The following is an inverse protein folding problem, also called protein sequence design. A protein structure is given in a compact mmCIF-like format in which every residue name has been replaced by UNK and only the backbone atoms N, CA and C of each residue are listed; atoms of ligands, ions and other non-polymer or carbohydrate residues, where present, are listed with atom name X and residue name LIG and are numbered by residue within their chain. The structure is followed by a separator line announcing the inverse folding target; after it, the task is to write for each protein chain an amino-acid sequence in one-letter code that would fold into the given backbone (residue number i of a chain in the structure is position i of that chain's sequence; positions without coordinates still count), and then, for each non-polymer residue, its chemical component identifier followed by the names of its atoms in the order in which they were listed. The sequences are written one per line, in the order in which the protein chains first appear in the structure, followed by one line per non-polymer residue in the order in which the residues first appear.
data_IF_766368885571
#
_entry.id   IF_766368885571
#
_cell.length_a   1.000
_cell.length_b   1.000
_cell.length_c   1.000
_cell.angle_alpha   90.00
_cell.angle_beta   90.00
_cell.angle_gamma   90.00
#
_symmetry.space_group_name_H-M   'P 1'
#
loop_
_entity.id
_entity.type
_entity.pdbx_description
1 polymer ?
#
# COMPACT_ATOMS: atom_id res chain seq x y z
N UNK A 1 25.11 3.22 -11.16
CA UNK A 1 24.29 3.43 -9.41
C UNK A 1 24.22 4.84 -8.63
N UNK A 2 25.54 4.95 -8.06
CA UNK A 2 25.82 6.10 -7.14
C UNK A 2 25.49 7.32 -8.24
N UNK A 3 25.78 7.04 -9.68
CA UNK A 3 25.89 8.60 -10.46
C UNK A 3 24.34 8.56 -10.94
N UNK A 4 23.54 7.41 -11.06
CA UNK A 4 22.19 7.65 -11.54
C UNK A 4 21.21 7.88 -10.40
N UNK A 5 21.66 7.46 -8.97
CA UNK A 5 20.87 7.71 -8.11
C UNK A 5 20.77 9.54 -7.93
N UNK A 6 21.58 10.35 -7.65
CA UNK A 6 22.24 11.33 -8.03
C UNK A 6 21.75 12.31 -8.95
N UNK A 7 21.19 11.68 -10.40
CA UNK A 7 20.64 12.02 -11.78
C UNK A 7 19.30 11.85 -11.51
N UNK A 8 18.57 10.55 -11.35
CA UNK A 8 17.50 10.53 -10.59
C UNK A 8 16.97 11.63 -9.72
N UNK A 9 17.49 11.77 -8.73
CA UNK A 9 17.31 12.51 -7.33
C UNK A 9 16.85 14.34 -7.83
N UNK A 10 17.67 14.31 -9.00
CA UNK A 10 17.79 15.99 -9.86
C UNK A 10 17.04 15.85 -10.54
N UNK A 11 16.96 15.01 -11.43
CA UNK A 11 15.68 15.16 -12.68
C UNK A 11 14.35 15.09 -11.88
N UNK A 12 14.08 14.08 -10.62
CA UNK A 12 12.83 13.41 -10.14
C UNK A 12 12.57 15.71 -9.83
N UNK A 13 13.32 15.94 -8.88
CA UNK A 13 12.81 17.47 -8.46
C UNK A 13 12.93 18.23 -9.17
N UNK A 14 13.56 18.48 -10.50
CA UNK A 14 13.14 19.11 -11.74
C UNK A 14 11.83 18.96 -12.09
N UNK A 15 11.30 18.12 -12.33
CA UNK A 15 10.11 17.46 -12.84
C UNK A 15 8.54 17.94 -12.02
N UNK A 16 8.96 17.92 -10.53
CA UNK A 16 7.99 18.51 -9.73
C UNK A 16 7.82 19.63 -9.71
N UNK A 17 5.72 19.68 -9.83
CA UNK A 17 5.25 21.07 -10.42
C UNK A 17 4.82 20.60 -11.97
N UNK A 18 5.28 19.99 -12.70
CA UNK A 18 5.42 19.83 -13.95
C UNK A 18 5.07 18.37 -14.74
N UNK A 19 4.68 17.82 -13.86
CA UNK A 19 4.90 15.97 -14.31
C UNK A 19 3.39 15.89 -14.71
N UNK A 20 3.67 14.97 -16.38
CA UNK A 20 2.10 14.76 -16.65
C UNK A 20 1.39 13.62 -15.91
N UNK A 21 0.11 13.64 -15.74
CA UNK A 21 -0.83 13.50 -14.70
C UNK A 21 -0.79 11.95 -15.20
N UNK A 22 -0.74 11.43 -16.60
CA UNK A 22 -0.21 10.26 -17.07
C UNK A 22 1.04 9.16 -17.08
N UNK A 23 1.69 9.94 -16.91
CA UNK A 23 3.37 9.58 -16.36
C UNK A 23 3.40 8.25 -15.50
N UNK A 24 4.35 7.65 -15.93
CA UNK A 24 4.81 6.21 -14.64
C UNK A 24 6.13 5.82 -14.33
N UNK A 25 6.47 5.67 -13.46
CA UNK A 25 7.86 5.29 -12.94
C UNK A 25 8.47 5.23 -14.37
N UNK A 26 8.05 3.96 -15.06
CA UNK A 26 8.37 2.98 -16.25
C UNK A 26 8.94 4.06 -17.48
N UNK A 27 8.17 5.22 -18.17
CA UNK A 27 8.20 5.87 -19.24
C UNK A 27 9.14 6.66 -17.94
N UNK A 28 9.51 7.23 -17.42
CA UNK A 28 10.27 8.32 -16.95
C UNK A 28 11.81 7.55 -16.42
N UNK A 29 11.59 6.50 -16.41
CA UNK A 29 13.21 6.00 -16.55
C UNK A 29 13.37 5.92 -17.90
N UNK A 30 12.50 5.34 -18.44
CA UNK A 30 12.92 4.97 -20.04
C UNK A 30 12.84 6.34 -21.10
N UNK A 31 12.35 7.57 -20.69
CA UNK A 31 12.66 9.06 -21.31
C UNK A 31 14.05 9.44 -20.79
N UNK A 32 14.34 9.11 -19.32
CA UNK A 32 15.53 9.90 -19.12
C UNK A 32 16.68 8.37 -19.19
N UNK A 33 16.78 7.65 -19.93
CA UNK A 33 17.91 6.70 -20.50
C UNK A 33 18.48 6.18 -18.77
N UNK A 34 17.56 5.69 -17.90
CA UNK A 34 18.12 5.10 -17.11
C UNK A 34 18.70 3.78 -17.43
N UNK A 35 19.58 2.44 -16.24
CA UNK A 35 20.03 1.45 -16.62
C UNK A 35 18.79 0.49 -15.82
N UNK A 36 18.74 -1.03 -16.55
CA UNK A 36 17.77 -1.59 -16.37
C UNK A 36 18.57 -1.96 -14.73
N UNK A 37 19.72 -2.06 -14.90
CA UNK A 37 20.66 -2.39 -12.96
C UNK A 37 19.84 -1.35 -12.28
N UNK A 38 20.03 0.19 -12.66
CA UNK A 38 19.58 0.91 -11.46
C UNK A 38 17.59 0.71 -11.41
N UNK A 39 17.30 0.60 -12.61
CA UNK A 39 15.90 0.30 -11.95
C UNK A 39 15.25 -0.72 -11.28
N UNK A 40 16.18 -2.19 -11.77
CA UNK A 40 15.51 -3.32 -10.94
C UNK A 40 16.39 -3.32 -9.28
N UNK A 41 17.51 -2.85 -9.15
CA UNK A 41 18.19 -3.08 -8.08
C UNK A 41 18.32 -1.63 -6.78
N UNK A 42 17.18 -0.63 -7.58
CA UNK A 42 17.33 0.64 -6.84
C UNK A 42 16.19 1.02 -6.50
N UNK A 43 15.18 1.93 -7.52
CA UNK A 43 14.10 2.46 -7.54
C UNK A 43 13.07 1.50 -7.44
N UNK A 44 13.01 0.78 -8.40
CA UNK A 44 11.62 -0.29 -8.35
C UNK A 44 11.60 -1.34 -7.04
N UNK A 45 12.99 -1.74 -6.37
CA UNK A 45 12.63 -1.82 -5.15
C UNK A 45 12.12 -1.50 -3.84
N UNK A 46 12.82 -0.10 -4.03
CA UNK A 46 12.32 1.04 -2.78
C UNK A 46 11.34 1.02 -3.19
N UNK A 47 10.48 1.66 -4.14
CA UNK A 47 9.15 1.59 -4.15
C UNK A 47 8.03 0.90 -3.88
N UNK A 48 8.67 -0.49 -4.51
CA UNK A 48 7.55 -1.60 -4.04
C UNK A 48 7.44 -2.25 -2.55
N UNK A 49 8.63 -1.98 -1.78
CA UNK A 49 8.99 -1.89 -0.48
C UNK A 49 7.94 -0.93 0.42
N UNK A 50 7.83 0.10 -0.30
CA UNK A 50 7.05 1.23 0.19
C UNK A 50 5.14 0.54 0.11
N UNK A 51 4.70 0.85 -0.83
CA UNK A 51 3.54 0.48 -1.43
C UNK A 51 3.59 -1.08 -1.33
N UNK A 52 4.08 -2.20 -0.81
CA UNK A 52 3.99 -3.30 -0.88
C UNK A 52 3.42 -4.13 -1.96
N UNK A 53 3.74 -3.72 -3.02
CA UNK A 53 3.81 -4.28 -4.68
C UNK A 53 4.79 -4.56 -5.23
N UNK A 54 4.41 -5.72 -6.29
CA UNK A 54 5.39 -6.34 -7.00
C UNK A 54 5.60 -4.96 -7.64
N UNK A 55 7.48 -5.38 -8.48
CA UNK A 55 8.01 -5.30 -9.05
C UNK A 55 7.36 -4.18 -11.00
N UNK A 56 6.74 -5.28 -11.33
CA UNK A 56 6.29 -5.33 -12.26
C UNK A 56 4.55 -4.03 -12.22
N UNK A 57 4.28 -4.05 -10.99
CA UNK A 57 3.11 -3.18 -10.67
C UNK A 57 3.86 -1.49 -10.79
N UNK A 58 5.19 -1.69 -9.42
CA UNK A 58 5.93 -0.43 -9.37
C UNK A 58 6.23 0.28 -10.61
N UNK A 59 6.49 -0.65 -11.81
CA UNK A 59 7.19 -0.11 -13.24
C UNK A 59 5.59 0.71 -13.67
N UNK A 60 4.50 0.51 -13.23
CA UNK A 60 2.51 0.77 -13.84
C UNK A 60 2.78 2.44 -12.98
N UNK A 61 3.18 2.48 -11.69
CA UNK A 61 3.43 3.33 -10.30
C UNK A 61 3.10 4.59 -11.36
N UNK A 62 1.84 5.61 -10.76
CA UNK A 62 1.84 6.79 -11.25
C UNK A 62 3.14 7.75 -10.73
N UNK A 63 3.94 8.39 -11.74
CA UNK A 63 4.67 9.25 -11.45
C UNK A 63 4.33 10.44 -10.65
N UNK A 64 3.55 11.21 -10.75
CA UNK A 64 3.58 12.45 -9.82
C UNK A 64 3.08 11.84 -8.33
N UNK A 65 2.45 10.62 -7.66
CA UNK A 65 2.24 10.16 -6.44
C UNK A 65 3.79 9.49 -6.33
N UNK A 66 4.43 9.20 -7.08
CA UNK A 66 5.70 9.12 -6.72
C UNK A 66 6.85 10.17 -6.08
N UNK A 67 6.70 10.59 -6.77
CA UNK A 67 7.80 11.78 -7.01
C UNK A 67 7.22 12.60 -5.68
N UNK A 68 5.88 12.82 -5.54
CA UNK A 68 5.54 13.96 -4.60
C UNK A 68 5.76 12.95 -3.09
N UNK A 69 5.68 11.76 -3.11
CA UNK A 69 5.92 11.25 -1.63
C UNK A 69 7.11 11.15 -1.21
N UNK A 70 8.28 10.94 -3.07
CA UNK A 70 9.55 10.96 -2.27
C UNK A 70 10.31 11.89 -1.63
N UNK A 71 9.68 13.22 -2.48
CA UNK A 71 9.94 14.59 -2.20
C UNK A 71 9.51 15.13 -0.27
N UNK A 72 8.63 14.53 0.20
CA UNK A 72 7.56 15.11 0.91
C UNK A 72 7.98 14.15 2.39
N UNK A 73 8.55 12.46 1.96
CA UNK A 73 9.89 12.29 2.57
C UNK A 73 11.24 12.26 3.18
N UNK A 74 11.25 13.34 1.94
CA UNK A 74 13.38 13.77 2.02
C UNK A 74 13.70 12.34 1.41
N UNK A 75 13.58 11.91 0.89
CA UNK A 75 13.74 10.07 -0.28
C UNK A 75 14.61 10.80 -1.54
N UNK A 76 14.43 11.62 -2.12
CA UNK A 76 15.12 12.92 -3.07
C UNK A 76 16.42 13.35 -2.75
N UNK A 77 16.53 13.62 -1.37
CA UNK A 77 17.81 14.17 -0.79
C UNK A 77 18.85 13.98 -0.29
N UNK A 78 20.07 14.19 -1.01
CA UNK A 78 21.82 13.67 -1.11
C UNK A 78 21.80 13.91 1.15
N UNK A 79 21.33 14.79 1.42
CA UNK A 79 22.42 15.66 2.36
C UNK A 79 20.89 16.06 3.00
N UNK A 80 21.25 16.30 4.66
CA UNK A 80 19.98 16.76 5.43
C UNK A 80 19.15 15.90 5.96
N UNK A 81 19.21 14.55 5.28
CA UNK A 81 17.91 14.15 5.55
C UNK A 81 17.16 13.49 6.65
N UNK A 82 15.89 13.57 6.81
CA UNK A 82 15.02 13.69 7.61
C UNK A 82 15.52 12.20 8.34
N UNK A 83 15.55 11.91 9.92
CA UNK A 83 15.80 10.86 10.85
C UNK A 83 14.82 10.33 11.08
N UNK A 84 14.72 9.02 10.84
CA UNK A 84 13.55 8.27 10.67
C UNK A 84 14.09 7.23 11.82
N UNK A 85 12.89 7.16 13.05
CA UNK A 85 13.11 6.19 14.12
C UNK A 85 11.99 5.00 13.49
N UNK A 86 13.05 4.28 14.73
CA UNK A 86 12.48 2.70 14.40
C UNK A 86 11.94 2.22 15.63
N UNK A 87 10.95 1.22 16.18
CA UNK A 87 10.82 0.96 17.89
C UNK A 87 11.61 -0.35 17.40
N UNK A 88 12.37 0.31 18.51
CA UNK A 88 13.63 -1.45 18.93
C UNK A 88 12.67 -2.66 18.89
N UNK A 89 12.86 -4.31 18.15
CA UNK A 89 12.46 -5.26 18.19
C UNK A 89 11.15 -5.16 16.75
N UNK A 90 11.09 -4.05 16.41
CA UNK A 90 9.82 -3.65 14.83
C UNK A 90 8.82 -3.71 15.74
N UNK A 91 7.36 -3.60 14.77
CA UNK A 91 6.40 -3.28 14.60
C UNK A 91 5.39 -4.30 15.63
N UNK A 92 5.87 -5.63 15.65
CA UNK A 92 5.53 -6.50 16.33
C UNK A 92 5.03 -6.02 18.09
N UNK A 93 6.32 -5.09 18.42
CA UNK A 93 6.03 -4.26 20.13
C UNK A 93 4.91 -3.33 20.19
N UNK A 94 4.68 -2.39 19.56
CA UNK A 94 3.41 -1.88 19.72
C UNK A 94 2.09 -2.57 19.03
N UNK A 95 2.09 -3.47 18.75
CA UNK A 95 0.81 -4.29 18.67
C UNK A 95 0.93 -5.44 19.88
N UNK A 96 1.94 -5.96 20.71
CA UNK A 96 1.77 -6.21 21.77
C UNK A 96 1.44 -5.33 22.82
N UNK A 97 1.78 -4.23 22.95
CA UNK A 97 1.66 -3.38 23.48
C UNK A 97 0.25 -2.97 23.69
N UNK A 98 -0.88 -2.73 22.34
CA UNK A 98 -2.21 -2.66 22.06
C UNK A 98 -2.71 -3.52 22.43
N UNK A 99 -2.51 -4.80 22.11
CA UNK A 99 -3.65 -6.18 22.69
C UNK A 99 -3.25 -6.25 24.11
N UNK A 100 -2.19 -5.80 24.76
CA UNK A 100 -2.28 -6.25 26.41
C UNK A 100 -3.12 -4.84 27.17
N UNK A 101 -3.40 -3.49 25.94
CA UNK A 101 -3.90 -2.39 27.12
C UNK A 101 -5.30 -2.55 26.41
N UNK A 102 -5.95 -3.37 25.34
CA UNK A 102 -7.17 -3.40 24.80
C UNK A 102 -8.12 -4.72 26.05
N UNK A 103 -7.28 -5.84 26.13
CA UNK A 103 -7.58 -6.84 27.26
C UNK A 103 -9.03 -7.75 27.08
N UNK A 104 -9.64 -7.78 27.84
CA UNK A 104 -10.65 -8.52 27.59
C UNK A 104 -11.51 -7.83 27.02
N UNK A 105 -11.60 -6.02 26.54
CA UNK A 105 -12.27 -5.93 25.50
C UNK A 105 -12.19 -5.98 23.33
N UNK A 106 -10.98 -6.69 23.82
CA UNK A 106 -11.10 -7.25 22.04
C UNK A 106 -11.07 -8.70 22.61
N UNK A 107 -12.30 -9.22 21.68
CA UNK A 107 -12.36 -10.57 20.86
C UNK A 107 -11.30 -10.91 19.93
N UNK A 108 -10.10 -11.83 20.26
CA UNK A 108 -8.75 -11.92 18.95
C UNK A 108 -9.57 -13.45 18.41
N UNK A 109 -9.70 -13.23 17.11
CA UNK A 109 -9.63 -14.57 16.35
C UNK A 109 -8.35 -14.45 15.29
N UNK A 110 -7.40 -15.51 15.63
CA UNK A 110 -5.85 -15.84 14.96
C UNK A 110 -6.15 -16.69 13.59
N UNK A 111 -5.86 -17.13 12.60
CA UNK A 111 -6.05 -18.26 11.57
C UNK A 111 -7.74 -18.54 11.62
N UNK A 112 -7.87 -17.31 11.25
CA UNK A 112 -9.47 -17.32 11.02
C UNK A 112 -10.13 -16.60 9.45
N UNK A 113 -9.42 -16.88 8.97
CA UNK A 113 -9.72 -16.33 7.68
C UNK A 113 -11.69 -16.06 7.27
N UNK A 114 -11.97 -14.62 6.88
CA UNK A 114 -13.40 -14.71 6.79
C UNK A 114 -13.68 -14.76 4.90
N UNK A 115 -14.58 -15.80 5.17
CA UNK A 115 -14.31 -16.37 3.55
C UNK A 115 -15.66 -15.49 3.08
N UNK A 116 -16.77 -15.45 3.73
CA UNK A 116 -17.87 -14.38 3.33
C UNK A 116 -18.72 -13.05 3.88
N UNK A 117 -19.46 -11.98 3.26
CA UNK A 117 -19.75 -11.26 4.40
C UNK A 117 -21.20 -10.89 3.67
N UNK A 118 -21.85 -11.56 4.63
CA UNK A 118 -23.58 -10.79 4.34
C UNK A 118 -23.90 -10.11 5.27
N UNK A 119 -25.00 -9.10 4.57
CA UNK A 119 -25.70 -8.57 5.05
C UNK A 119 -27.12 -8.08 4.57
N UNK A 120 -27.55 -8.03 5.94
CA UNK A 120 -29.49 -7.87 5.81
C UNK A 120 -29.90 -7.16 6.54
N UNK A 121 -31.21 -7.00 6.41
CA UNK A 121 -31.91 -6.18 7.38
C UNK A 121 -31.91 -6.15 8.83
N UNK A 122 -31.19 -7.46 9.90
CA UNK A 122 -31.05 -7.90 10.85
C UNK A 122 -29.58 -7.36 11.24
N UNK A 123 -28.38 -7.19 10.10
CA UNK A 123 -27.11 -6.71 10.57
C UNK A 123 -26.03 -7.21 9.46
N UNK A 124 -24.92 -7.88 9.76
CA UNK A 124 -23.80 -8.54 9.25
C UNK A 124 -23.47 -9.86 9.75
N UNK A 125 -23.49 -10.53 9.15
CA UNK A 125 -23.40 -12.01 9.44
C UNK A 125 -21.83 -12.87 8.42
N UNK A 126 -20.55 -12.72 8.90
CA UNK A 126 -19.22 -12.83 9.03
C UNK A 126 -19.04 -14.22 9.05
N UNK A 127 -18.92 -14.96 7.85
CA UNK A 127 -18.55 -16.03 7.62
C UNK A 127 -16.85 -16.85 7.68
N UNK A 128 -16.71 -17.65 8.72
CA UNK A 128 -15.43 -18.66 8.53
C UNK A 128 -15.56 -19.94 7.96
N UNK A 129 -14.34 -20.43 7.83
CA UNK A 129 -14.42 -21.81 7.43
C UNK A 129 -15.44 -22.48 8.56
N UNK A 130 -15.65 -22.44 9.43
CA UNK A 130 -16.00 -23.42 10.88
C UNK A 130 -17.39 -22.80 11.32
N UNK A 131 -17.55 -21.40 11.33
CA UNK A 131 -18.14 -20.81 11.99
C UNK A 131 -19.02 -19.75 11.49
N UNK A 132 -20.01 -18.74 12.29
CA UNK A 132 -20.54 -18.03 11.60
C UNK A 132 -20.69 -17.11 12.89
N UNK A 133 -20.27 -15.41 12.36
CA UNK A 133 -20.84 -14.40 13.47
C UNK A 133 -21.98 -13.57 12.92
N UNK A 134 -22.25 -12.96 14.00
CA UNK A 134 -23.80 -12.00 13.33
C UNK A 134 -23.25 -10.65 14.62
N UNK A 135 -22.92 -9.84 13.89
CA UNK A 135 -22.61 -8.40 14.30
C UNK A 135 -23.67 -7.26 14.18
N UNK A 136 -23.81 -6.06 14.23
CA UNK A 136 -24.49 -5.04 13.79
C UNK A 136 -23.86 -4.22 12.83
N UNK A 137 -22.39 -4.01 12.80
CA UNK A 137 -21.63 -3.39 11.83
C UNK A 137 -20.51 -4.28 11.72
N UNK A 138 -19.79 -3.88 10.36
CA UNK A 138 -18.33 -4.58 9.78
C UNK A 138 -17.50 -3.60 9.61
N UNK A 139 -16.21 -3.41 10.10
CA UNK A 139 -15.13 -2.40 9.59
C UNK A 139 -14.54 -3.89 8.59
N UNK A 140 -13.48 -3.16 7.28
CA UNK A 140 -12.86 -4.16 6.20
C UNK A 140 -11.50 -3.08 6.88
N UNK A 141 -10.51 -3.68 7.30
CA UNK A 141 -9.33 -3.48 7.46
C UNK A 141 -8.10 -4.15 6.66
N UNK A 142 -8.32 -4.21 5.14
CA UNK A 142 -7.82 -5.28 4.46
C UNK A 142 -7.81 -4.72 3.54
N UNK A 143 -7.24 -4.96 2.36
CA UNK A 143 -7.42 -4.66 0.66
C UNK A 143 -8.81 -4.58 0.48
N UNK A 144 -8.40 -3.74 -0.78
CA UNK A 144 -9.83 -3.72 -1.68
C UNK A 144 -10.54 -4.79 -1.98
N UNK A 145 -9.80 -5.68 -2.90
CA UNK A 145 -9.79 -5.93 -3.50
C UNK A 145 -10.34 -7.60 -2.77
N UNK A 146 -9.48 -7.89 -1.70
CA UNK A 146 -9.98 -8.85 -0.16
C UNK A 146 -11.73 -8.40 0.21
N UNK A 147 -11.64 -7.18 0.25
CA UNK A 147 -13.18 -6.47 1.11
C UNK A 147 -13.94 -6.59 0.21
N UNK A 148 -14.02 -7.10 -1.11
CA UNK A 148 -14.65 -6.98 -2.57
C UNK A 148 -14.91 -8.59 -2.46
N UNK A 149 -13.99 -9.07 -2.63
CA UNK A 149 -14.13 -11.07 -2.49
C UNK A 149 -14.91 -11.91 -1.52
N UNK A 150 -15.48 -11.19 -0.41
CA UNK A 150 -15.80 -11.50 0.67
C UNK A 150 -17.17 -10.96 0.71
N UNK A 151 -17.90 -9.83 -0.04
CA UNK A 151 -18.68 -9.74 -0.03
C UNK A 151 -19.87 -10.50 -0.50
N UNK A 152 -20.66 -10.57 -0.03
CA UNK A 152 -21.82 -12.35 -1.06
C UNK A 152 -22.32 -11.03 -1.86
N UNK A 153 -22.99 -9.75 -1.78
CA UNK A 153 -23.91 -9.36 -2.53
C UNK A 153 -23.35 -7.86 -2.69
N UNK A 154 -21.79 -7.73 -3.27
CA UNK A 154 -21.58 -5.84 -3.38
C UNK A 154 -22.59 -5.66 -4.78
N UNK A 155 -22.61 -4.11 -4.12
CA UNK A 155 -23.45 -2.56 -4.74
C UNK A 155 -22.73 -2.90 -5.80
N UNK A 156 -23.18 -1.95 -6.92
CA UNK A 156 -22.18 -1.29 -8.14
C UNK A 156 -21.25 -0.29 -7.41
N UNK A 157 -21.91 0.19 -6.65
CA UNK A 157 -21.32 1.19 -6.61
C UNK A 157 -19.97 0.66 -5.47
N UNK A 158 -19.84 -0.36 -4.99
CA UNK A 158 -18.71 -1.24 -3.92
C UNK A 158 -17.86 -1.76 -5.32
N UNK A 159 -18.28 -2.60 -6.11
CA UNK A 159 -17.71 -2.92 -7.29
C UNK A 159 -16.60 -2.20 -7.40
N UNK A 160 -17.53 -1.09 -8.09
CA UNK A 160 -16.62 0.64 -8.59
C UNK A 160 -15.47 1.00 -7.85
N UNK A 161 -15.83 1.06 -6.60
CA UNK A 161 -14.68 1.58 -5.51
C UNK A 161 -13.33 0.86 -5.80
N UNK A 162 -14.37 -0.61 -4.90
CA UNK A 162 -13.02 -1.67 -4.06
C UNK A 162 -12.25 -2.14 -5.52
N UNK A 163 -13.04 -2.55 -6.78
CA UNK A 163 -11.71 -2.90 -7.70
C UNK A 163 -11.18 -1.84 -8.71
N UNK A 164 -11.67 -1.07 -8.57
CA UNK A 164 -10.09 0.17 -8.92
C UNK A 164 -9.09 -0.19 -8.10
N UNK A 165 -8.38 -0.98 -8.96
CA UNK A 165 -6.47 -0.78 -8.55
C UNK A 165 -5.89 0.27 -8.81
N UNK A 166 -5.17 0.95 -8.16
CA UNK A 166 -4.67 1.87 -7.89
C UNK A 166 -3.12 1.59 -8.17
N UNK A 167 -2.99 0.25 -6.99
CA UNK A 167 -1.74 -0.31 -6.80
C UNK A 167 -2.34 -1.77 -6.02
N UNK A 168 -2.13 -3.11 -5.92
CA UNK A 168 -1.88 -4.06 -5.00
C UNK A 168 -3.43 -4.39 -4.51
N UNK A 169 -3.66 -5.36 -4.63
CA UNK A 169 -2.84 -6.70 -4.92
C UNK A 169 -4.11 -7.81 -5.94
#
# INVERSE_FOLDING_TARGET
MLKEIARFNRLAKGTLGNVDRHATLATFLEQHRFSAFFARHYILPMGAAIWSSSLQEMRRFPLPLFLQFFEHHGLLDMTHRPQWFVVPGGSREYIRAMLAQLGDRLTLHLNAPVQKVIRDDRGVTVQLAAASHTFDQAIFACHSGQALAMLAEPSKAEREVLGRHLLAA
#
